data_IF_204035305405
#
_entry.id   IF_204035305405
#
_cell.length_a   1.000
_cell.length_b   1.000
_cell.length_c   1.000
_cell.angle_alpha   90.00
_cell.angle_beta   90.00
_cell.angle_gamma   90.00
#
_symmetry.space_group_name_H-M   'P 1'
#
loop_
_entity.id
_entity.type
_entity.pdbx_description
1 polymer ?
#
# COMPACT_ATOMS: atom_id res chain seq x y z
N UNK A 1 -22.92 36.49 -2.24
CA UNK A 1 -22.54 36.61 -0.98
C UNK A 1 -22.14 35.36 -0.64
N UNK A 2 -21.33 35.03 -0.52
CA UNK A 2 -20.65 33.96 -0.28
C UNK A 2 -19.84 33.27 1.00
N UNK A 3 -20.61 32.45 2.07
CA UNK A 3 -19.81 32.33 3.38
C UNK A 3 -19.12 31.36 3.19
N UNK A 4 -17.90 31.81 3.59
CA UNK A 4 -16.70 30.64 3.62
C UNK A 4 -16.82 30.26 5.33
N UNK A 5 -17.21 29.12 5.28
CA UNK A 5 -16.85 28.56 6.85
C UNK A 5 -15.73 27.78 7.02
N UNK A 6 -14.82 28.73 7.73
CA UNK A 6 -13.32 28.21 8.59
C UNK A 6 -13.87 27.40 9.58
N UNK A 7 -13.53 25.79 9.44
CA UNK A 7 -13.67 24.93 10.46
C UNK A 7 -11.92 25.17 11.07
N UNK A 8 -12.04 26.03 12.36
CA UNK A 8 -10.62 26.14 13.08
C UNK A 8 -10.60 24.34 13.86
N UNK A 9 -9.69 24.03 13.60
CA UNK A 9 -9.28 22.23 14.04
C UNK A 9 -8.10 22.57 15.36
N UNK A 10 -8.38 23.11 16.89
CA UNK A 10 -7.39 22.84 18.06
C UNK A 10 -6.32 22.64 17.88
N UNK A 11 -5.25 22.89 17.88
CA UNK A 11 -3.66 22.46 18.55
C UNK A 11 -3.54 21.19 19.56
N UNK A 12 -3.19 20.14 19.75
CA UNK A 12 -2.91 20.02 20.73
C UNK A 12 -1.79 18.88 20.52
N UNK A 13 -0.58 19.28 21.01
CA UNK A 13 0.36 18.57 21.67
C UNK A 13 1.85 18.86 21.18
N UNK A 14 2.63 19.49 21.08
CA UNK A 14 4.57 20.03 20.52
C UNK A 14 4.74 18.26 20.96
N UNK A 15 5.11 17.37 19.95
CA UNK A 15 5.86 16.39 20.11
C UNK A 15 6.91 16.86 19.22
N UNK A 16 8.14 16.64 19.05
CA UNK A 16 9.27 17.09 18.10
C UNK A 16 9.50 15.55 17.32
N UNK A 17 8.26 14.97 16.28
CA UNK A 17 8.52 14.11 15.68
C UNK A 17 9.90 14.31 14.95
N UNK A 18 11.29 13.63 14.99
CA UNK A 18 12.29 13.44 13.55
C UNK A 18 12.12 12.98 12.45
N UNK A 19 12.68 14.11 11.49
CA UNK A 19 12.32 13.53 10.32
C UNK A 19 12.32 11.93 9.84
N UNK A 20 11.42 11.73 9.18
CA UNK A 20 11.56 10.04 8.87
C UNK A 20 12.52 9.72 8.12
N UNK A 21 13.76 8.93 8.84
CA UNK A 21 14.76 8.36 8.42
C UNK A 21 14.00 7.80 6.79
N UNK A 22 14.60 8.02 5.83
CA UNK A 22 14.72 7.45 4.56
C UNK A 22 15.15 5.27 4.71
N UNK A 23 13.83 4.73 4.53
CA UNK A 23 14.26 3.53 4.38
C UNK A 23 14.16 2.90 3.00
N UNK A 24 15.75 2.39 3.18
CA UNK A 24 16.88 1.71 2.04
C UNK A 24 15.51 1.02 1.17
N UNK A 25 15.05 0.52 0.49
CA UNK A 25 14.37 -0.42 -0.25
C UNK A 25 15.41 -2.15 -0.53
N UNK A 26 15.10 -3.06 0.59
CA UNK A 26 15.90 -3.90 1.42
C UNK A 26 15.05 -5.17 0.17
N UNK A 27 15.71 -6.69 -0.43
CA UNK A 27 14.73 -7.43 -0.82
C UNK A 27 14.11 -8.27 0.27
N UNK A 28 13.35 -8.80 -0.28
CA UNK A 28 11.69 -9.84 0.76
C UNK A 28 13.05 -10.63 1.54
N UNK A 29 13.77 -11.00 1.75
CA UNK A 29 14.86 -11.93 2.28
C UNK A 29 15.12 -11.29 3.82
N UNK A 30 15.24 -10.06 4.27
CA UNK A 30 15.79 -9.35 5.08
C UNK A 30 14.50 -8.56 6.28
N UNK A 31 13.11 -8.86 5.79
CA UNK A 31 12.46 -8.22 6.87
C UNK A 31 11.58 -9.15 7.32
N UNK A 32 11.75 -10.67 7.73
CA UNK A 32 11.68 -11.61 7.88
C UNK A 32 12.19 -11.47 9.90
N UNK A 33 13.93 -11.00 9.60
CA UNK A 33 14.94 -10.72 10.81
C UNK A 33 14.36 -9.53 11.23
N UNK A 34 14.26 -8.38 10.75
CA UNK A 34 13.48 -7.32 11.72
C UNK A 34 12.15 -7.10 12.91
N UNK A 35 11.62 -7.80 12.18
CA UNK A 35 10.58 -8.03 13.48
C UNK A 35 11.04 -9.31 14.70
N UNK A 36 11.37 -9.88 14.74
CA UNK A 36 12.07 -10.46 15.76
C UNK A 36 13.21 -10.04 16.89
N UNK A 37 13.48 -8.38 16.78
CA UNK A 37 14.06 -8.12 17.76
C UNK A 37 13.36 -7.04 19.06
N UNK A 38 12.71 -6.74 18.72
CA UNK A 38 11.69 -5.90 19.70
C UNK A 38 10.99 -6.21 20.60
N UNK A 39 11.42 -7.81 20.92
CA UNK A 39 10.57 -8.54 22.41
C UNK A 39 11.45 -8.38 23.41
N UNK A 40 12.15 -7.09 23.68
CA UNK A 40 13.36 -7.19 24.71
C UNK A 40 12.72 -6.20 25.68
N UNK A 41 12.29 -7.05 26.68
CA UNK A 41 11.63 -6.87 27.72
C UNK A 41 11.93 -5.61 28.95
N UNK A 42 11.25 -4.90 29.14
CA UNK A 42 11.04 -4.12 30.69
C UNK A 42 10.15 -4.36 31.54
N UNK A 43 9.93 -4.99 32.36
CA UNK A 43 9.25 -4.65 33.43
C UNK A 43 8.80 -3.14 33.80
N UNK A 44 7.20 -2.69 33.71
CA UNK A 44 6.64 -1.74 34.80
C UNK A 44 5.07 -1.96 35.42
N UNK A 45 5.02 -2.11 36.02
CA UNK A 45 3.69 -2.46 37.06
C UNK A 45 2.66 -2.08 36.38
N UNK A 46 1.50 -2.82 37.05
CA UNK A 46 -0.10 -2.74 37.43
C UNK A 46 -0.41 -1.21 37.19
N UNK A 47 -1.43 -0.63 36.36
CA UNK A 47 -2.85 0.01 36.86
C UNK A 47 -3.84 -0.48 35.50
N UNK A 48 -4.78 -1.26 36.30
CA UNK A 48 -5.97 -1.81 35.40
C UNK A 48 -6.52 0.06 35.01
N UNK A 49 -6.46 -0.53 33.65
CA UNK A 49 -7.83 0.13 32.71
C UNK A 49 -8.03 -0.94 31.26
N UNK A 50 -8.76 -2.20 31.58
CA UNK A 50 -8.76 -2.38 29.86
C UNK A 50 -9.78 -1.53 28.78
N UNK A 51 -8.53 -0.66 27.82
CA UNK A 51 -8.35 -0.32 26.80
C UNK A 51 -7.76 -1.58 25.82
N UNK A 52 -8.84 -1.79 25.09
CA UNK A 52 -8.75 -2.85 23.97
C UNK A 52 -7.32 -2.04 23.14
N UNK A 53 -6.18 -2.75 23.19
CA UNK A 53 -5.32 -2.78 22.57
C UNK A 53 -5.75 -2.96 21.35
N UNK A 54 -5.47 -1.52 20.09
CA UNK A 54 -5.88 -2.23 19.01
C UNK A 54 -4.10 -2.19 18.50
N UNK A 55 -4.39 -3.28 18.20
CA UNK A 55 -2.70 -3.64 17.56
C UNK A 55 -3.11 -3.22 16.32
N UNK A 56 -2.00 -2.00 16.42
CA UNK A 56 -1.59 -1.09 15.32
C UNK A 56 -0.95 -1.69 14.37
N UNK A 57 -1.27 -2.23 13.24
CA UNK A 57 -0.69 -3.37 12.47
C UNK A 57 0.37 -2.52 11.42
N UNK A 58 1.19 -2.66 10.97
CA UNK A 58 2.26 -1.66 10.15
C UNK A 58 2.36 -2.63 8.82
N UNK A 59 1.45 -2.82 7.76
CA UNK A 59 1.67 -3.42 6.67
C UNK A 59 2.67 -3.09 5.56
N UNK A 60 3.06 -3.95 5.08
CA UNK A 60 3.81 -4.04 3.90
C UNK A 60 3.53 -4.90 3.03
N UNK A 61 3.37 -4.21 1.46
CA UNK A 61 2.42 -4.78 0.81
C UNK A 61 3.50 -4.36 -0.89
N UNK A 62 3.46 -5.83 -1.67
CA UNK A 62 4.47 -5.65 -2.86
C UNK A 62 2.89 -5.92 -3.97
N UNK A 63 3.06 -5.00 -4.62
CA UNK A 63 1.12 -4.63 -5.81
C UNK A 63 2.18 -4.89 -6.67
N UNK A 64 1.46 -5.45 -7.99
CA UNK A 64 1.78 -5.54 -9.75
C UNK A 64 0.49 -5.64 -10.42
N UNK A 65 0.43 -5.29 -11.19
CA UNK A 65 -0.65 -5.60 -12.04
C UNK A 65 -0.16 -5.57 -13.95
N UNK A 66 -0.99 -6.49 -14.32
CA UNK A 66 -0.02 -7.06 -15.96
C UNK A 66 -1.65 -6.86 -16.86
N UNK A 67 -1.50 -6.51 -17.85
CA UNK A 67 -2.20 -6.82 -18.88
C UNK A 67 -1.79 -7.66 -20.04
N UNK A 68 -2.60 -8.90 -20.88
CA UNK A 68 -2.00 -9.39 -22.02
C UNK A 68 -2.25 -8.60 -23.21
N UNK A 69 -1.65 -7.75 -24.01
CA UNK A 69 -2.02 -6.85 -24.78
C UNK A 69 -2.04 -5.14 -24.14
N UNK A 70 -2.47 -4.21 -24.58
CA UNK A 70 -2.80 -3.22 -23.69
C UNK A 70 -3.68 -2.50 -24.67
N UNK A 71 -4.94 -2.28 -25.02
CA UNK A 71 -5.39 -2.85 -23.63
C UNK A 71 -5.63 -4.37 -24.04
N UNK A 72 -6.42 -5.13 -22.52
CA UNK A 72 -5.72 -6.86 -23.15
C UNK A 72 -7.04 -7.49 -21.58
N UNK A 73 -6.91 -8.73 -21.90
CA UNK A 73 -7.09 -9.24 -20.24
C UNK A 73 -6.24 -8.84 -19.50
N UNK A 74 -6.54 -8.33 -17.93
CA UNK A 74 -5.79 -7.63 -16.84
C UNK A 74 -5.85 -8.48 -15.80
N UNK A 75 -4.81 -8.28 -14.81
CA UNK A 75 -4.87 -9.23 -13.38
C UNK A 75 -4.23 -8.28 -12.02
N UNK A 76 -4.52 -8.35 -11.11
CA UNK A 76 -3.34 -8.14 -10.36
C UNK A 76 -3.21 -8.90 -9.55
N UNK A 77 -1.94 -8.83 -9.15
CA UNK A 77 -1.05 -9.54 -7.62
C UNK A 77 -0.46 -8.76 -6.90
N UNK A 78 -1.12 -9.52 -5.44
CA UNK A 78 -0.67 -8.81 -4.39
C UNK A 78 0.11 -9.35 -3.18
N UNK A 79 0.82 -9.65 -2.88
CA UNK A 79 1.92 -10.39 -0.92
C UNK A 79 1.41 -8.95 -0.18
N UNK A 80 1.07 -9.13 1.06
CA UNK A 80 0.89 -8.29 1.71
C UNK A 80 1.22 -8.75 3.16
N UNK A 81 2.41 -8.63 4.24
CA UNK A 81 3.33 -9.16 5.67
C UNK A 81 2.27 -7.75 6.17
N UNK A 82 2.81 -8.43 7.52
CA UNK A 82 2.61 -7.73 8.54
C UNK A 82 0.97 -7.95 9.08
N UNK A 83 0.11 -8.33 8.45
CA UNK A 83 -1.31 -9.02 8.98
C UNK A 83 -1.31 -9.77 10.32
N UNK A 84 -2.58 -10.24 11.21
CA UNK A 84 -2.29 -10.87 12.21
C UNK A 84 -2.72 -12.78 11.75
N UNK A 85 -2.92 -12.87 10.61
CA UNK A 85 -2.93 -14.10 9.76
C UNK A 85 -1.73 -14.32 9.24
N UNK A 86 -0.98 -13.56 9.31
CA UNK A 86 0.56 -13.93 8.22
C UNK A 86 0.71 -13.02 6.92
N UNK A 87 1.13 -13.55 5.84
CA UNK A 87 1.33 -13.44 4.64
C UNK A 87 0.08 -13.67 3.99
N UNK A 88 -0.76 -12.53 3.66
CA UNK A 88 -1.48 -12.57 2.41
C UNK A 88 -1.31 -12.61 1.14
N UNK A 89 -1.69 -13.45 0.36
CA UNK A 89 -1.59 -12.87 -1.23
C UNK A 89 -2.81 -13.31 -2.11
N UNK A 90 -2.91 -12.01 -2.39
CA UNK A 90 -4.23 -11.97 -3.88
C UNK A 90 -3.68 -11.97 -5.24
N UNK A 91 -4.96 -13.12 -5.87
CA UNK A 91 -4.66 -12.54 -7.15
C UNK A 91 -6.01 -12.32 -7.63
N UNK A 92 -6.20 -11.33 -8.52
CA UNK A 92 -7.70 -11.23 -9.44
C UNK A 92 -7.37 -10.87 -10.57
N UNK A 93 -8.88 -11.47 -11.38
CA UNK A 93 -9.03 -10.91 -12.54
C UNK A 93 -9.48 -9.60 -12.54
N UNK A 94 -9.32 -8.52 -13.08
CA UNK A 94 -10.09 -7.30 -13.47
C UNK A 94 -10.99 -6.69 -14.72
N UNK A 95 -10.66 -7.91 -15.83
CA UNK A 95 -11.63 -8.10 -16.85
C UNK A 95 -10.49 -7.60 -18.05
N UNK A 96 -10.80 -6.46 -18.93
CA UNK A 96 -10.22 -5.69 -20.30
C UNK A 96 -9.51 -4.33 -19.51
N UNK A 97 -8.47 -4.01 -19.37
CA UNK A 97 -8.00 -2.86 -19.28
C UNK A 97 -6.20 -2.54 -19.64
N UNK A 98 -5.91 -1.23 -20.01
CA UNK A 98 -4.67 -0.81 -20.07
C UNK A 98 -3.74 -1.14 -18.82
N UNK A 99 -2.21 -1.61 -18.79
CA UNK A 99 -1.10 -1.92 -17.91
C UNK A 99 -1.14 -1.50 -16.75
N UNK A 100 -1.19 0.23 -17.45
CA UNK A 100 -1.30 1.34 -16.04
C UNK A 100 -2.80 1.31 -15.43
N UNK A 101 -3.52 0.73 -15.90
CA UNK A 101 -5.40 0.55 -15.23
C UNK A 101 -4.69 -0.53 -14.18
N UNK A 102 -4.17 -1.49 -14.31
CA UNK A 102 -4.08 -2.92 -13.96
C UNK A 102 -2.98 -2.80 -12.74
N UNK A 103 -1.58 -1.90 -12.88
CA UNK A 103 -1.06 -1.24 -11.67
C UNK A 103 -2.26 -0.51 -10.54
N UNK A 104 -2.75 0.59 -11.00
CA UNK A 104 -3.05 1.17 -10.31
C UNK A 104 -4.15 0.57 -9.50
N UNK A 105 -4.99 -0.24 -10.15
CA UNK A 105 -6.37 -1.95 -9.49
C UNK A 105 -5.05 -2.44 -8.17
N UNK A 106 -4.17 -2.57 -8.93
CA UNK A 106 -3.69 -3.19 -7.65
C UNK A 106 -3.31 -2.79 -6.71
N UNK A 107 -2.94 -1.51 -6.51
CA UNK A 107 -2.54 -0.61 -5.51
C UNK A 107 -3.73 -0.09 -4.78
N UNK A 108 -4.81 0.35 -5.11
CA UNK A 108 -6.35 0.35 -5.03
C UNK A 108 -6.28 -1.05 -4.02
N UNK A 109 -6.62 -1.97 -4.40
CA UNK A 109 -6.78 -3.55 -3.62
C UNK A 109 -6.10 -3.33 -2.43
N UNK A 110 -4.81 -3.07 -2.32
CA UNK A 110 -3.77 -3.04 -1.13
C UNK A 110 -4.29 -2.24 0.07
N UNK A 111 -4.79 -0.69 -0.73
CA UNK A 111 -4.89 0.41 0.20
C UNK A 111 -6.41 0.04 1.06
N UNK A 112 -7.12 -0.56 0.33
CA UNK A 112 -8.45 -0.99 0.44
C UNK A 112 -8.51 -2.22 1.51
N UNK A 113 -7.67 -3.02 1.40
CA UNK A 113 -7.13 -4.12 2.29
C UNK A 113 -6.77 -3.82 3.37
N UNK A 114 -5.62 -2.71 3.47
CA UNK A 114 -5.31 -1.90 4.63
C UNK A 114 -6.29 -1.38 5.70
N UNK A 115 -7.19 -0.91 4.86
CA UNK A 115 -7.86 0.18 5.71
C UNK A 115 -9.11 -0.87 6.49
N UNK A 116 -9.81 -2.05 5.85
CA UNK A 116 -10.32 -2.81 5.97
C UNK A 116 -9.86 -3.53 7.54
N UNK A 117 -8.83 -3.84 7.36
CA UNK A 117 -7.55 -4.72 8.64
C UNK A 117 -8.17 -3.51 9.61
N UNK A 118 -7.92 -1.83 9.61
CA UNK A 118 -7.84 -1.21 10.28
C UNK A 118 -6.24 -1.00 10.39
N UNK A 119 -5.21 -0.61 9.35
CA UNK A 119 -3.85 -0.56 9.70
C UNK A 119 -3.70 0.81 9.68
N UNK A 120 -2.67 1.25 10.52
CA UNK A 120 -2.43 2.76 10.81
C UNK A 120 -1.10 2.92 9.91
N UNK A 121 -0.57 1.91 9.53
CA UNK A 121 0.69 2.27 8.83
C UNK A 121 0.28 1.50 7.31
N UNK A 122 0.86 1.89 5.96
CA UNK A 122 1.12 0.77 5.04
C UNK A 122 2.42 1.55 3.76
N UNK A 123 3.53 0.55 3.72
CA UNK A 123 4.59 0.41 2.77
C UNK A 123 4.11 -0.38 1.70
N UNK A 124 4.20 0.75 0.35
CA UNK A 124 4.08 -0.15 -0.77
C UNK A 124 4.94 -0.29 -1.60
N UNK A 125 5.29 -1.61 -1.77
CA UNK A 125 6.10 -1.60 -3.07
C UNK A 125 5.82 -2.04 -4.60
N UNK A 126 6.01 -1.24 -5.66
CA UNK A 126 5.89 -1.70 -6.87
C UNK A 126 7.17 -1.59 -7.99
N UNK A 127 7.27 -2.40 -8.96
CA UNK A 127 7.50 -2.23 -10.40
C UNK A 127 7.27 -1.28 -11.22
N UNK A 128 6.49 -0.52 -11.28
CA UNK A 128 5.91 0.61 -12.11
C UNK A 128 6.52 2.53 -11.54
N UNK A 129 7.11 2.49 -12.16
CA UNK A 129 8.14 3.70 -11.70
C UNK A 129 7.02 5.49 -11.82
N UNK A 130 6.09 4.99 -12.74
CA UNK A 130 5.44 5.89 -13.28
C UNK A 130 4.32 5.96 -12.52
N UNK A 131 3.76 5.09 -11.65
CA UNK A 131 2.70 4.97 -10.62
C UNK A 131 3.88 5.41 -9.36
N UNK A 132 4.41 4.75 -9.12
CA UNK A 132 5.33 5.52 -7.81
C UNK A 132 5.39 6.68 -7.63
N UNK A 133 6.03 7.40 -8.82
CA UNK A 133 6.24 9.03 -9.38
C UNK A 133 4.96 10.12 -9.07
N UNK A 134 3.65 9.47 -9.87
CA UNK A 134 2.70 9.98 -9.58
C UNK A 134 2.41 9.62 -7.98
N UNK A 135 2.36 8.88 -7.35
CA UNK A 135 1.67 8.64 -6.01
C UNK A 135 2.56 9.41 -5.10
N UNK A 136 4.16 10.22 -5.40
CA UNK A 136 4.44 10.40 -4.60
C UNK A 136 4.64 12.15 -4.56
N UNK A 137 4.15 12.53 -6.45
CA UNK A 137 3.82 13.68 -6.25
C UNK A 137 4.59 14.41 -7.57
N UNK A 138 5.74 13.36 -7.89
CA UNK A 138 6.71 14.05 -8.85
C UNK A 138 6.65 13.69 -9.94
N UNK A 139 5.47 13.06 -10.57
CA UNK A 139 4.88 12.81 -11.38
C UNK A 139 3.35 13.45 -11.90
N UNK A 140 2.97 14.37 -12.89
CA UNK A 140 1.59 14.72 -13.07
C UNK A 140 0.55 13.45 -14.12
N UNK A 141 -0.40 13.46 -13.34
CA UNK A 141 -1.43 12.53 -13.69
C UNK A 141 -1.87 12.74 -15.01
N UNK A 142 -1.61 12.82 -15.73
CA UNK A 142 -2.43 13.62 -17.58
C UNK A 142 -3.28 12.63 -18.23
N UNK A 143 -3.16 11.53 -17.59
CA UNK A 143 -4.18 10.36 -18.19
C UNK A 143 -5.45 10.80 -17.56
N UNK A 144 -6.49 10.79 -18.54
CA UNK A 144 -8.11 10.77 -18.30
C UNK A 144 -8.55 9.27 -17.75
N UNK A 145 -7.81 8.79 -18.18
CA UNK A 145 -8.51 7.29 -17.80
C UNK A 145 -7.93 6.98 -16.28
N UNK A 146 -6.97 7.20 -16.04
CA UNK A 146 -5.89 6.94 -15.00
C UNK A 146 -6.48 7.87 -14.13
N UNK A 147 -7.19 9.57 -13.90
CA UNK A 147 -6.94 9.85 -13.13
C UNK A 147 -8.19 9.68 -12.18
N UNK A 148 -9.47 9.19 -12.36
CA UNK A 148 -10.38 8.82 -10.95
C UNK A 148 -9.50 7.80 -9.73
N UNK A 149 -9.01 6.75 -10.49
CA UNK A 149 -8.15 5.51 -9.81
C UNK A 149 -7.27 6.44 -9.06
N UNK A 150 -6.20 7.48 -9.57
CA UNK A 150 -5.12 7.64 -8.98
C UNK A 150 -5.84 8.96 -8.07
N UNK A 151 -6.72 9.56 -8.08
CA UNK A 151 -7.48 10.35 -7.71
C UNK A 151 -8.14 9.31 -6.15
N UNK A 152 -8.51 8.35 -6.56
CA UNK A 152 -9.25 7.38 -5.59
C UNK A 152 -7.96 7.03 -5.05
N UNK A 153 -6.84 6.90 -5.37
CA UNK A 153 -5.30 6.29 -4.46
C UNK A 153 -5.19 7.44 -3.66
N UNK A 154 -4.86 8.16 -4.02
CA UNK A 154 -4.76 9.52 -3.13
C UNK A 154 -5.53 9.90 -1.96
N UNK A 155 -6.48 9.81 -2.28
CA UNK A 155 -7.74 10.09 -1.18
C UNK A 155 -7.70 8.89 0.21
N UNK A 156 -7.85 7.57 -0.33
CA UNK A 156 -7.41 6.66 0.69
C UNK A 156 -5.97 6.45 1.33
N UNK A 157 -5.00 6.52 0.81
CA UNK A 157 -3.81 7.30 1.15
C UNK A 157 -3.51 8.21 2.33
N UNK A 158 -4.17 9.21 2.29
CA UNK A 158 -4.37 9.99 3.41
C UNK A 158 -5.41 9.75 4.54
N UNK A 159 -5.84 8.20 4.50
CA UNK A 159 -6.33 7.94 5.41
C UNK A 159 -5.50 7.07 6.61
N UNK A 160 -4.02 6.52 6.21
CA UNK A 160 -2.87 5.79 6.35
C UNK A 160 -1.94 6.65 6.29
N UNK A 161 -0.58 5.85 7.53
CA UNK A 161 0.72 6.99 7.87
C UNK A 161 1.10 5.70 6.21
N UNK A 162 1.10 6.14 4.83
CA UNK A 162 1.20 5.67 3.83
C UNK A 162 2.47 6.39 3.17
N UNK A 163 3.45 5.38 2.53
CA UNK A 163 4.66 5.12 2.06
C UNK A 163 4.45 4.43 0.31
N UNK A 164 5.20 4.91 -0.62
CA UNK A 164 5.61 3.91 -1.77
C UNK A 164 6.88 4.05 -2.34
N UNK A 165 7.04 3.62 -2.63
CA UNK A 165 8.46 3.29 -3.27
C UNK A 165 8.70 1.85 -4.13
N UNK A 166 9.42 2.53 -5.52
CA UNK A 166 10.20 1.94 -6.69
C UNK A 166 10.76 0.53 -6.41
N UNK A 167 10.67 -0.76 -6.92
CA UNK A 167 11.65 -1.96 -6.49
C UNK A 167 11.82 -2.18 -8.26
N UNK A 168 13.06 -2.96 -8.12
CA UNK A 168 13.09 -3.57 -9.00
C UNK A 168 12.38 -4.64 -9.30
N UNK A 169 11.52 -5.10 -10.77
CA UNK A 169 11.19 -6.37 -10.97
C UNK A 169 11.58 -7.63 -10.72
N UNK A 170 12.75 -7.68 -10.13
CA UNK A 170 13.89 -9.25 -10.09
C UNK A 170 13.14 -8.74 -9.03
N UNK A 171 12.97 -7.94 -8.10
CA UNK A 171 12.26 -8.18 -6.35
C UNK A 171 11.23 -7.93 -6.43
N UNK A 172 10.19 -7.59 -7.29
CA UNK A 172 8.58 -7.83 -7.23
C UNK A 172 8.32 -9.27 -8.12
N UNK A 173 8.97 -10.19 -7.63
CA UNK A 173 8.63 -11.32 -8.79
C UNK A 173 7.33 -12.15 -8.19
N UNK A 174 6.78 -12.08 -6.92
CA UNK A 174 5.82 -12.78 -6.23
C UNK A 174 4.65 -12.21 -6.70
N UNK A 175 4.54 -10.70 -6.52
CA UNK A 175 3.41 -10.23 -7.29
C UNK A 175 3.37 -9.96 -8.91
N UNK A 176 4.24 -10.45 -9.39
CA UNK A 176 4.34 -10.20 -10.75
C UNK A 176 3.57 -11.87 -10.86
N UNK A 177 3.97 -13.03 -10.64
CA UNK A 177 3.46 -14.33 -10.59
C UNK A 177 2.19 -14.39 -10.43
N UNK A 178 1.43 -13.96 -9.73
CA UNK A 178 -0.09 -13.91 -9.13
C UNK A 178 -0.59 -12.72 -9.95
N UNK A 179 -0.20 -11.68 -10.31
CA UNK A 179 -0.79 -10.88 -11.55
C UNK A 179 -0.88 -11.51 -12.70
N UNK A 180 0.09 -12.21 -13.62
CA UNK A 180 0.20 -12.47 -14.56
C UNK A 180 -0.78 -14.27 -14.31
N UNK A 181 -0.79 -14.52 -13.46
CA UNK A 181 -1.97 -15.86 -13.29
C UNK A 181 -3.01 -15.65 -13.30
N UNK A 182 -3.81 -14.33 -12.61
CA UNK A 182 -4.81 -14.02 -12.67
C UNK A 182 -5.13 -13.77 -14.39
N UNK A 183 -4.86 -13.39 -14.84
CA UNK A 183 -4.55 -12.85 -16.34
C UNK A 183 -5.01 -14.29 -17.24
N UNK A 184 -4.35 -15.06 -16.87
CA UNK A 184 -4.28 -16.65 -17.71
C UNK A 184 -5.61 -17.38 -17.14
N UNK A 185 -6.59 -17.30 -15.96
CA UNK A 185 -7.41 -17.61 -15.64
C UNK A 185 -8.32 -17.28 -16.45
N UNK A 186 -8.69 -16.14 -16.53
CA UNK A 186 -9.34 -15.63 -17.30
C UNK A 186 -9.42 -15.85 -19.24
N UNK A 187 -8.39 -16.40 -19.70
CA UNK A 187 -8.26 -16.88 -21.25
C UNK A 187 -8.60 -18.75 -21.41
N UNK A 188 -9.13 -19.39 -20.10
CA UNK A 188 -9.11 -20.50 -20.44
C UNK A 188 -11.25 -20.41 -20.47
#
# INVERSE_FOLDING_TARGET
MSMLLFISYPNICGCKCGKPERISAQPQKHVRERIQRLDGGTHLPHCCSSTRSQNMSDLVAYVDGGSLGNPGPSGIGLVIDGSADGTVKINKSIGHHDNNVAEYAALLEALQFAIELGATTLHVFSDSEVMVKQMTGEYTCRSSRLYSLHWTCQKLARSLAFSISHIPREDNVEANRLANSAVRKRVR
#
